data_IF_688856629969
#
_entry.id   IF_688856629969
#
_cell.length_a   1.000
_cell.length_b   1.000
_cell.length_c   1.000
_cell.angle_alpha   90.00
_cell.angle_beta   90.00
_cell.angle_gamma   90.00
#
_symmetry.space_group_name_H-M   'P 1'
#
loop_
_entity.id
_entity.type
_entity.pdbx_description
1 polymer ?
#
# COMPACT_ATOMS: atom_id res chain seq x y z
N UNK A 1 6.43 -17.32 -2.08
CA UNK A 1 5.12 -18.27 -1.02
C UNK A 1 5.66 -20.15 -1.89
N UNK A 2 6.06 -20.72 -2.33
CA UNK A 2 6.16 -22.11 -2.66
C UNK A 2 7.58 -22.50 -2.14
N UNK A 3 8.76 -21.78 -2.52
CA UNK A 3 9.66 -21.87 -1.66
C UNK A 3 10.16 -21.63 -0.10
N UNK A 4 9.18 -20.80 0.20
CA UNK A 4 8.83 -21.06 1.60
C UNK A 4 8.15 -21.93 2.37
N UNK A 5 7.43 -22.13 1.59
CA UNK A 5 6.42 -23.66 1.79
C UNK A 5 7.08 -24.73 2.02
N UNK A 6 7.88 -25.43 1.10
CA UNK A 6 9.18 -26.07 0.70
C UNK A 6 9.86 -26.21 1.90
N UNK A 7 10.78 -25.14 2.41
CA UNK A 7 11.79 -24.73 3.38
C UNK A 7 11.29 -24.99 4.73
N UNK A 8 10.33 -24.42 5.05
CA UNK A 8 9.41 -24.37 6.36
C UNK A 8 8.52 -24.72 6.37
N UNK A 9 7.60 -25.46 5.56
CA UNK A 9 6.20 -26.41 5.90
C UNK A 9 5.31 -25.68 6.33
N UNK A 10 4.96 -24.60 6.32
CA UNK A 10 4.36 -23.43 6.42
C UNK A 10 4.26 -22.49 5.53
N UNK A 11 2.54 -21.63 5.78
CA UNK A 11 2.66 -20.45 5.06
C UNK A 11 3.51 -19.40 5.62
N UNK A 12 3.66 -18.60 4.44
CA UNK A 12 4.83 -17.38 4.88
C UNK A 12 3.60 -16.13 5.87
N UNK A 13 1.82 -16.18 5.21
CA UNK A 13 1.29 -15.42 5.42
C UNK A 13 0.72 -15.75 6.63
N UNK A 14 0.73 -17.04 7.27
CA UNK A 14 0.48 -17.50 8.52
C UNK A 14 1.52 -17.03 9.39
N UNK A 15 2.44 -17.19 9.35
CA UNK A 15 3.77 -16.56 9.88
C UNK A 15 3.93 -15.09 9.85
N UNK A 16 3.35 -14.17 9.13
CA UNK A 16 3.46 -13.27 9.49
C UNK A 16 2.12 -12.64 10.52
N UNK A 17 1.28 -13.26 9.87
CA UNK A 17 0.00 -13.09 11.24
C UNK A 17 0.19 -13.47 12.15
N UNK A 18 0.93 -14.49 12.78
CA UNK A 18 1.05 -14.60 14.19
C UNK A 18 2.24 -13.68 14.48
N UNK A 19 3.24 -13.40 13.85
CA UNK A 19 4.38 -12.76 14.70
C UNK A 19 4.45 -10.96 14.32
N UNK A 20 3.71 -10.49 13.43
CA UNK A 20 3.36 -8.83 13.43
C UNK A 20 2.24 -9.28 14.07
N UNK A 21 1.99 -7.55 14.47
CA UNK A 21 1.09 -7.16 14.90
C UNK A 21 0.60 -6.11 14.53
N UNK A 22 -0.97 -5.21 15.21
CA UNK A 22 -1.26 -3.88 14.67
C UNK A 22 -0.96 -3.49 13.58
N UNK A 23 -0.68 -2.29 13.30
CA UNK A 23 -0.60 -2.07 11.57
C UNK A 23 -0.37 -2.41 10.93
N UNK A 24 0.96 -2.92 11.20
CA UNK A 24 2.23 -3.76 10.51
C UNK A 24 1.62 -4.89 9.70
N UNK A 25 0.96 -5.84 10.61
CA UNK A 25 0.00 -6.84 10.37
C UNK A 25 -1.00 -6.63 9.23
N UNK A 26 -2.14 -5.73 9.75
CA UNK A 26 -2.63 -5.03 8.62
C UNK A 26 -2.18 -5.00 7.43
N UNK A 27 -1.23 -4.32 7.19
CA UNK A 27 -0.63 -4.04 6.14
C UNK A 27 0.25 -4.77 5.25
N UNK A 28 1.16 -5.59 6.27
CA UNK A 28 2.23 -7.06 5.36
C UNK A 28 1.30 -8.06 5.02
N UNK A 29 0.29 -8.47 5.58
CA UNK A 29 -0.63 -9.50 5.70
C UNK A 29 -1.70 -9.51 4.02
N UNK A 30 -2.34 -8.42 3.90
CA UNK A 30 -2.50 -8.52 2.78
C UNK A 30 -1.31 -8.26 1.05
N UNK A 31 -0.95 -7.37 1.63
CA UNK A 31 0.54 -7.40 0.73
C UNK A 31 0.77 -8.75 0.72
N UNK A 32 1.35 -9.40 0.85
CA UNK A 32 2.38 -10.86 1.08
C UNK A 32 1.36 -11.82 0.25
N UNK A 33 -0.32 -11.53 0.59
CA UNK A 33 -1.29 -12.44 0.35
C UNK A 33 -1.74 -12.27 -1.14
N UNK A 34 -1.81 -10.87 -1.46
CA UNK A 34 -1.98 -10.21 -2.89
C UNK A 34 -1.58 -11.20 -4.19
N UNK A 35 -2.81 -11.59 -5.54
CA UNK A 35 -2.46 -12.05 -6.26
C UNK A 35 -2.98 -10.85 -7.45
N UNK A 36 -2.03 -10.04 -7.48
CA UNK A 36 -2.50 -8.59 -8.26
C UNK A 36 -2.45 -8.83 -9.46
N UNK A 37 -3.43 -8.26 -10.52
CA UNK A 37 -3.17 -8.24 -11.81
C UNK A 37 -2.08 -7.55 -12.57
N UNK A 38 -1.12 -7.74 -13.17
CA UNK A 38 -0.44 -7.48 -13.79
C UNK A 38 -0.26 -6.82 -15.21
N UNK A 39 -1.71 -6.65 -16.03
CA UNK A 39 -1.73 -6.00 -17.12
C UNK A 39 -1.82 -4.46 -16.70
N UNK A 40 -1.94 -4.24 -18.03
CA UNK A 40 -1.53 -1.88 -18.25
C UNK A 40 -2.32 -1.67 -18.28
N UNK A 41 -3.63 -2.16 -18.27
CA UNK A 41 -5.46 -1.46 -18.11
C UNK A 41 -5.51 -0.76 -16.66
N UNK A 42 -6.32 0.39 -17.21
CA UNK A 42 -5.65 1.96 -16.00
C UNK A 42 -7.23 1.78 -16.08
N UNK A 43 -7.94 2.18 -14.92
CA UNK A 43 -9.37 2.74 -14.89
C UNK A 43 -9.15 4.11 -13.97
N UNK A 44 -9.10 5.00 -15.12
CA UNK A 44 -8.86 6.34 -14.71
C UNK A 44 -9.44 7.21 -14.10
N UNK A 45 -11.03 6.66 -13.88
CA UNK A 45 -12.18 7.43 -13.05
C UNK A 45 -11.99 7.18 -12.01
N UNK A 46 -10.97 5.69 -11.08
CA UNK A 46 -10.79 4.95 -10.14
C UNK A 46 -9.89 5.45 -9.56
N UNK A 47 -8.95 5.43 -10.29
CA UNK A 47 -7.55 6.36 -10.23
C UNK A 47 -7.89 8.03 -9.63
N UNK A 48 -8.62 8.83 -9.81
CA UNK A 48 -8.96 9.85 -9.67
C UNK A 48 -9.50 10.00 -8.31
N UNK A 49 -10.61 9.13 -8.00
CA UNK A 49 -11.23 9.32 -6.73
C UNK A 49 -10.24 8.37 -5.95
N UNK A 50 -9.58 6.99 -5.65
CA UNK A 50 -8.59 6.68 -4.89
C UNK A 50 -7.33 7.58 -4.93
N UNK A 51 -6.88 8.51 -5.59
CA UNK A 51 -6.02 9.52 -5.39
C UNK A 51 -6.54 10.77 -4.08
N UNK A 52 -7.74 10.86 -4.25
CA UNK A 52 -8.74 11.83 -3.19
C UNK A 52 -8.52 11.39 -1.87
N UNK A 53 -9.08 10.02 -2.24
CA UNK A 53 -9.29 9.36 -0.83
C UNK A 53 -7.73 8.83 -0.31
N UNK A 54 -6.68 9.05 -0.72
CA UNK A 54 -5.45 8.52 -0.12
C UNK A 54 -5.13 10.00 0.64
N UNK A 55 -5.21 10.89 -0.07
CA UNK A 55 -4.96 12.65 0.12
C UNK A 55 -5.94 13.02 1.33
N UNK A 56 -6.92 12.36 1.75
CA UNK A 56 -7.92 13.15 2.94
C UNK A 56 -7.77 11.89 4.00
N UNK A 57 -6.85 10.54 3.93
CA UNK A 57 -6.87 9.51 4.80
C UNK A 57 -5.34 10.07 5.35
N UNK A 58 -4.77 10.68 4.71
CA UNK A 58 -3.21 10.80 4.88
C UNK A 58 -3.07 12.05 5.71
N UNK A 59 -4.42 13.40 5.17
CA UNK A 59 -4.23 14.39 5.59
C UNK A 59 -4.47 13.95 7.11
N UNK A 60 -5.68 13.46 7.55
CA UNK A 60 -6.09 13.43 8.57
C UNK A 60 -5.11 12.18 9.97
N UNK A 61 -4.04 11.94 9.01
CA UNK A 61 -3.35 10.91 10.07
C UNK A 61 -4.07 9.57 10.14
N UNK A 62 -4.90 9.14 9.15
CA UNK A 62 -5.17 7.71 8.89
C UNK A 62 -4.23 6.76 8.44
N UNK A 63 -3.33 6.89 8.41
CA UNK A 63 -2.12 6.06 7.76
C UNK A 63 -2.44 4.70 7.33
N UNK A 64 -2.93 3.51 8.60
CA UNK A 64 -3.56 2.34 8.68
C UNK A 64 -5.03 2.15 8.27
N UNK A 65 -5.88 3.50 7.49
CA UNK A 65 -7.02 3.09 7.45
C UNK A 65 -7.36 2.61 5.85
N UNK A 66 -8.31 1.48 5.96
CA UNK A 66 -8.69 0.09 5.35
C UNK A 66 -8.54 0.59 3.68
N UNK A 67 -9.04 1.84 3.56
CA UNK A 67 -8.55 2.26 2.16
C UNK A 67 -7.11 2.66 1.76
N UNK A 68 -6.41 2.85 2.29
CA UNK A 68 -5.01 2.92 2.13
C UNK A 68 -4.31 1.99 2.11
N UNK A 69 -4.49 0.89 2.89
CA UNK A 69 -4.44 -0.83 2.68
C UNK A 69 -5.12 -1.09 1.44
N UNK A 70 -5.88 -1.01 1.25
CA UNK A 70 -6.43 -2.03 0.42
C UNK A 70 -6.32 -1.20 -1.31
N UNK A 71 -5.78 -0.09 -1.13
CA UNK A 71 -5.71 0.86 -2.49
C UNK A 71 -3.62 -0.09 -2.64
N UNK A 72 -3.07 0.05 -1.71
CA UNK A 72 -1.79 -0.42 -1.59
C UNK A 72 -1.52 -1.84 -1.98
N UNK A 73 -2.08 -2.84 -2.00
CA UNK A 73 -2.33 -4.12 -1.74
C UNK A 73 -2.72 -4.80 -2.59
N UNK A 74 -4.12 -4.21 -3.05
CA UNK A 74 -4.51 -5.02 -4.44
C UNK A 74 -4.64 -4.17 -5.42
N UNK A 75 -4.39 -3.26 -5.69
CA UNK A 75 -4.26 -2.69 -7.15
C UNK A 75 -3.14 -2.99 -7.52
N UNK A 76 -3.39 -3.44 -9.22
CA UNK A 76 -2.43 -3.09 -10.26
C UNK A 76 -1.48 -2.28 -10.30
N UNK A 77 0.08 -2.95 -10.66
CA UNK A 77 0.87 -1.41 -10.44
C UNK A 77 0.43 -0.52 -11.79
N UNK A 78 0.17 -0.58 -13.04
CA UNK A 78 -0.42 0.23 -13.70
C UNK A 78 -1.52 1.52 -12.54
N UNK A 79 -2.20 0.49 -12.24
CA UNK A 79 -3.46 1.38 -11.83
C UNK A 79 -3.10 2.04 -10.66
N UNK A 80 -1.74 2.02 -9.64
CA UNK A 80 -0.95 2.01 -8.65
C UNK A 80 -0.74 3.53 -8.97
N UNK A 81 0.34 3.14 -10.06
CA UNK A 81 0.88 4.72 -10.77
C UNK A 81 0.34 5.59 -11.23
N UNK A 82 -0.96 5.39 -11.92
CA UNK A 82 -1.91 6.11 -12.42
C UNK A 82 -2.49 6.86 -11.25
N UNK A 83 -3.04 6.27 -10.03
CA UNK A 83 -3.60 6.64 -8.68
C UNK A 83 -2.74 7.86 -8.51
N UNK A 84 -0.73 7.58 -8.07
CA UNK A 84 0.02 8.43 -7.96
C UNK A 84 0.06 9.64 -8.58
N UNK A 85 0.03 9.16 -10.17
CA UNK A 85 -0.06 10.67 -10.57
C UNK A 85 -1.13 11.46 -10.71
N UNK A 86 -2.02 10.93 -10.62
CA UNK A 86 -3.42 12.08 -10.46
C UNK A 86 -3.28 12.41 -9.23
N UNK A 87 -2.81 11.63 -7.83
CA UNK A 87 -2.52 12.62 -6.96
C UNK A 87 -1.43 13.56 -7.02
N UNK A 88 -0.99 13.42 -7.49
CA UNK A 88 0.08 14.27 -8.06
C UNK A 88 -0.27 15.67 -8.65
N UNK A 89 -1.03 15.59 -9.63
CA UNK A 89 -1.57 16.81 -10.02
C UNK A 89 -2.46 17.40 -9.63
N UNK A 90 -3.47 16.63 -8.77
CA UNK A 90 -4.54 17.06 -8.31
C UNK A 90 -3.51 17.85 -6.77
N UNK A 91 -2.74 18.13 -6.63
CA UNK A 91 -2.20 17.99 -5.22
C UNK A 91 -0.80 19.28 -5.04
N UNK A 92 -0.14 18.98 -5.85
CA UNK A 92 1.06 19.81 -6.89
C UNK A 92 1.96 18.73 -6.07
N UNK A 93 2.20 17.95 -5.47
CA UNK A 93 3.49 16.95 -5.06
C UNK A 93 3.08 15.59 -4.90
N UNK A 94 4.43 14.91 -4.84
CA UNK A 94 3.96 13.54 -4.71
C UNK A 94 3.74 12.76 -3.39
N UNK A 95 2.68 12.02 -3.37
CA UNK A 95 2.36 11.47 -1.88
C UNK A 95 2.95 11.27 -0.88
N UNK A 96 4.23 10.64 -1.58
CA UNK A 96 5.45 10.78 -0.22
C UNK A 96 6.39 11.80 0.86
N UNK A 97 5.48 13.03 0.41
CA UNK A 97 5.76 14.30 0.62
C UNK A 97 5.04 14.07 1.87
N UNK A 98 3.76 13.74 1.96
CA UNK A 98 2.50 13.88 2.66
C UNK A 98 2.89 12.86 4.08
N UNK A 99 3.26 11.86 3.52
CA UNK A 99 3.94 10.46 4.72
C UNK A 99 4.68 11.04 5.19
N UNK A 100 5.58 12.19 5.53
CA UNK A 100 6.67 12.50 6.21
C UNK A 100 6.45 13.35 7.29
N UNK A 101 5.03 13.43 8.10
CA UNK A 101 4.76 13.77 9.39
C UNK A 101 5.89 13.67 10.50
N UNK A 102 6.10 12.28 10.90
CA UNK A 102 6.92 11.59 11.31
C UNK A 102 8.12 11.03 11.17
N UNK A 103 9.44 11.96 11.15
CA UNK A 103 10.14 11.23 9.99
C UNK A 103 11.24 9.73 11.08
N UNK A 104 10.60 9.76 12.37
CA UNK A 104 11.30 8.16 13.12
C UNK A 104 9.98 7.12 13.11
N UNK A 105 8.74 7.23 12.29
CA UNK A 105 8.01 6.32 12.23
C UNK A 105 7.81 5.32 11.39
N UNK A 106 8.28 4.10 11.70
CA UNK A 106 8.42 3.08 10.73
C UNK A 106 7.30 2.74 10.17
N UNK A 107 6.52 3.26 10.19
CA UNK A 107 5.13 2.82 9.67
C UNK A 107 4.81 3.48 8.32
N UNK A 108 5.14 4.50 8.36
CA UNK A 108 5.32 6.05 7.51
C UNK A 108 6.50 5.56 6.31
N UNK A 109 7.80 5.10 7.16
CA UNK A 109 8.73 4.51 6.22
C UNK A 109 8.63 2.80 5.38
N UNK A 110 7.66 2.63 5.88
CA UNK A 110 7.57 1.50 5.03
C UNK A 110 6.48 1.85 3.95
N UNK A 111 5.17 2.72 4.98
CA UNK A 111 4.59 3.47 3.37
C UNK A 111 5.63 3.89 2.47
N UNK A 112 6.28 4.51 2.28
CA UNK A 112 6.65 5.38 1.12
C UNK A 112 7.77 4.20 0.91
N UNK A 113 8.62 3.29 1.42
CA UNK A 113 8.73 2.32 0.49
C UNK A 113 7.93 1.33 0.01
N UNK A 114 6.81 1.05 0.04
CA UNK A 114 5.79 0.36 -0.69
C UNK A 114 5.23 1.32 -1.98
N UNK A 115 5.18 2.31 -1.26
CA UNK A 115 4.85 3.36 -2.56
C UNK A 115 6.22 3.46 -3.73
N UNK A 116 7.17 3.51 -3.41
CA UNK A 116 8.67 3.60 -4.40
C UNK A 116 8.56 2.04 -5.17
N UNK A 117 8.12 0.57 -4.74
CA UNK A 117 8.09 -0.34 -5.35
C UNK A 117 7.29 -0.95 -6.59
#
# INVERSE_FOLDING_TARGET
>A
RQAYHERFKRSLEEDIAAHVTGDFRKLLVPLVTAYRYDGPEVNTRLAHSEAKTLHEKIHHKAYSDDEIIRILTTRSKAQLLATFNYYNDAFGHRINKDLKADPKDEYLKTLRAIIRC
#
